data_IF_067450522584
#
_entry.id   IF_067450522584
#
_cell.length_a   1.000
_cell.length_b   1.000
_cell.length_c   1.000
_cell.angle_alpha   90.00
_cell.angle_beta   90.00
_cell.angle_gamma   90.00
#
_symmetry.space_group_name_H-M   'P 1'
#
loop_
_entity.id
_entity.type
_entity.pdbx_description
1 polymer ?
#
# COMPACT_ATOMS: atom_id res chain seq x y z
N UNK A 1 -9.97 23.88 -3.32
CA UNK A 1 -8.47 23.47 -3.44
C UNK A 1 -8.27 22.72 -1.94
N UNK A 2 -8.06 21.50 -1.56
CA UNK A 2 -7.67 21.01 -0.14
C UNK A 2 -6.68 21.92 0.74
N UNK A 3 -6.85 22.01 1.75
CA UNK A 3 -5.46 22.47 2.69
C UNK A 3 -4.74 21.24 2.80
N UNK A 4 -5.15 20.41 3.10
CA UNK A 4 -4.51 18.81 3.31
C UNK A 4 -3.70 18.75 2.84
N UNK A 5 -2.16 18.17 3.17
CA UNK A 5 -1.28 17.50 2.46
C UNK A 5 -1.25 16.72 1.51
N UNK A 6 -0.61 16.92 0.29
CA UNK A 6 -0.88 16.00 -1.03
C UNK A 6 -0.85 14.44 -0.54
N UNK A 7 -1.15 13.57 -0.96
CA UNK A 7 -0.39 12.29 -0.74
C UNK A 7 -0.44 11.58 -1.81
N UNK A 8 0.09 10.06 -1.53
CA UNK A 8 0.15 9.14 -2.46
C UNK A 8 -0.04 7.35 -2.08
N UNK A 9 -1.33 6.97 -2.30
CA UNK A 9 -1.47 5.78 -1.10
C UNK A 9 -0.43 4.56 -2.19
N UNK A 10 0.02 3.88 -1.56
CA UNK A 10 1.32 2.96 -2.08
C UNK A 10 0.69 0.82 -1.14
N UNK A 11 0.06 0.46 -2.06
CA UNK A 11 -0.10 -0.74 -1.44
C UNK A 11 1.33 -1.76 -1.73
N UNK A 12 1.60 -2.64 -0.76
CA UNK A 12 2.86 -3.64 -0.42
C UNK A 12 2.87 -4.56 -1.48
N UNK A 13 1.88 -5.92 -1.48
CA UNK A 13 2.03 -6.83 -2.19
C UNK A 13 1.56 -7.03 -3.07
N UNK A 14 2.33 -7.59 -4.28
CA UNK A 14 1.83 -7.37 -5.45
C UNK A 14 2.24 -6.34 -6.38
N UNK A 15 2.33 -5.01 -5.43
CA UNK A 15 2.27 -3.38 -5.96
C UNK A 15 4.24 -3.16 -5.81
N UNK A 16 4.63 -2.74 -4.24
CA UNK A 16 5.46 -2.74 -4.30
C UNK A 16 6.00 -3.91 -4.13
N UNK A 17 6.34 -4.91 -3.58
CA UNK A 17 6.94 -6.26 -3.36
C UNK A 17 6.00 -7.36 -4.27
N UNK A 18 7.54 -8.18 -5.34
CA UNK A 18 6.63 -9.27 -5.92
C UNK A 18 7.03 -10.42 -4.64
N UNK A 19 5.72 -10.86 -4.44
CA UNK A 19 5.96 -11.90 -3.70
C UNK A 19 7.01 -12.89 -4.01
N UNK A 20 7.91 -13.63 -2.79
CA UNK A 20 8.73 -14.36 -3.21
C UNK A 20 8.05 -15.89 -3.04
N UNK A 21 9.26 -17.17 -2.46
CA UNK A 21 8.17 -18.38 -2.17
C UNK A 21 7.71 -18.29 -1.05
N UNK A 22 6.72 -17.68 -0.62
CA UNK A 22 6.01 -17.95 0.63
C UNK A 22 4.23 -18.20 0.53
N UNK A 23 3.69 -18.91 1.27
CA UNK A 23 2.08 -18.55 1.45
C UNK A 23 1.81 -17.54 1.76
N UNK A 24 0.63 -16.96 0.21
CA UNK A 24 0.23 -15.59 0.99
C UNK A 24 -0.35 -15.12 1.70
N UNK A 25 -0.65 -15.90 2.74
CA UNK A 25 -1.35 -15.75 4.52
C UNK A 25 -0.36 -16.09 5.37
N UNK A 26 1.31 -16.27 4.70
CA UNK A 26 2.50 -16.55 5.84
C UNK A 26 2.44 -14.97 6.55
N UNK A 27 2.91 -14.94 7.88
CA UNK A 27 3.17 -13.91 8.51
C UNK A 27 4.97 -13.73 8.67
N UNK A 28 5.37 -14.32 7.76
CA UNK A 28 7.08 -14.50 7.90
C UNK A 28 7.22 -14.63 6.57
N UNK A 29 8.81 -14.23 6.22
CA UNK A 29 9.07 -14.76 4.95
C UNK A 29 9.11 -13.50 3.94
N UNK A 30 8.93 -11.73 4.32
CA UNK A 30 8.89 -10.84 3.66
C UNK A 30 10.01 -10.32 3.56
N UNK A 31 10.95 -10.72 4.29
CA UNK A 31 12.31 -10.24 3.94
C UNK A 31 12.92 -10.99 2.58
N UNK A 32 12.08 -12.07 2.27
CA UNK A 32 12.50 -12.54 0.81
C UNK A 32 11.81 -12.06 -0.65
N UNK A 33 10.92 -11.20 -0.06
CA UNK A 33 10.14 -10.42 -0.80
C UNK A 33 10.90 -9.54 -2.00
N UNK A 34 11.10 -10.02 -3.34
CA UNK A 34 12.05 -9.04 -4.26
C UNK A 34 11.20 -7.31 -4.78
N UNK A 35 11.87 -6.29 -4.81
CA UNK A 35 11.16 -5.07 -4.67
C UNK A 35 10.25 -5.17 -6.57
N UNK A 36 9.08 -4.72 -6.50
CA UNK A 36 8.94 -4.09 -7.85
C UNK A 36 9.68 -2.76 -8.25
N UNK A 37 10.45 -2.78 -9.00
CA UNK A 37 11.58 -1.93 -9.30
C UNK A 37 11.02 -1.23 -9.90
N UNK A 38 10.11 -1.13 -10.92
CA UNK A 38 9.25 -0.07 -11.88
C UNK A 38 8.49 0.50 -10.90
N UNK A 39 7.75 -0.09 -9.96
CA UNK A 39 6.71 0.18 -8.88
C UNK A 39 7.50 1.76 -7.60
N UNK A 40 8.59 1.00 -7.45
CA UNK A 40 9.89 1.87 -6.85
C UNK A 40 9.97 2.70 -7.04
N UNK A 41 10.19 3.05 -8.68
CA UNK A 41 10.82 4.42 -9.60
C UNK A 41 9.55 4.96 -9.38
N UNK A 42 8.35 4.65 -9.88
CA UNK A 42 7.38 5.78 -9.82
C UNK A 42 7.02 6.53 -8.58
N UNK A 43 7.42 5.41 -7.22
CA UNK A 43 6.98 6.16 -6.18
C UNK A 43 7.93 6.92 -5.52
N UNK A 44 8.95 7.00 -6.10
CA UNK A 44 10.14 8.16 -5.94
C UNK A 44 10.06 9.21 -6.36
N UNK A 45 9.40 9.17 -7.96
CA UNK A 45 8.96 10.61 -9.07
C UNK A 45 8.07 10.86 -8.06
N UNK A 46 7.02 10.49 -7.46
CA UNK A 46 6.46 10.89 -6.98
C UNK A 46 6.65 11.58 -5.73
N UNK A 47 6.98 10.90 -4.91
CA UNK A 47 7.90 11.73 -3.80
C UNK A 47 8.53 12.82 -3.87
N UNK A 48 9.30 12.82 -5.47
CA UNK A 48 10.30 14.15 -5.90
C UNK A 48 9.70 15.08 -5.98
N UNK A 49 8.04 14.83 -6.81
CA UNK A 49 7.19 15.91 -7.32
C UNK A 49 6.60 16.40 -5.37
N UNK A 50 6.84 16.24 -4.61
CA UNK A 50 6.38 16.58 -3.11
C UNK A 50 5.18 15.99 -2.62
N UNK A 51 4.83 14.40 -3.18
CA UNK A 51 3.68 14.35 -2.54
C UNK A 51 4.13 12.77 -1.07
N UNK A 52 3.63 13.50 -0.24
CA UNK A 52 3.85 12.07 0.74
C UNK A 52 3.72 10.95 0.62
N UNK A 53 4.32 9.55 0.64
CA UNK A 53 3.85 8.60 0.71
C UNK A 53 3.36 7.78 1.70
N UNK A 54 2.05 6.81 1.68
CA UNK A 54 1.18 6.63 2.73
C UNK A 54 1.60 4.48 2.16
N UNK A 55 1.67 4.29 2.95
CA UNK A 55 1.77 2.38 2.64
C UNK A 55 0.80 2.00 3.47
N UNK A 56 0.03 1.50 2.77
CA UNK A 56 -1.13 0.33 3.26
C UNK A 56 -0.89 -0.92 2.94
N UNK A 57 -1.20 -2.30 3.27
CA UNK A 57 -1.39 -3.54 3.10
C UNK A 57 -1.92 -4.62 4.09
N UNK A 58 -2.30 -5.69 3.04
CA UNK A 58 -3.66 -6.55 3.82
C UNK A 58 -2.04 -7.61 4.69
N UNK A 59 -1.19 -7.37 4.86
CA UNK A 59 -0.25 -7.98 6.28
C UNK A 59 -1.04 -7.60 7.21
N UNK A 60 -0.81 -8.50 8.35
CA UNK A 60 -0.98 -8.44 9.33
C UNK A 60 -0.13 -7.70 10.20
N UNK A 61 -0.56 -6.79 11.43
CA UNK A 61 0.13 -6.23 12.55
C UNK A 61 1.27 -6.94 12.72
N UNK A 62 1.11 -8.32 13.10
CA UNK A 62 2.47 -9.21 13.92
C UNK A 62 3.46 -9.43 13.11
N UNK A 63 3.66 -8.77 11.53
CA UNK A 63 4.50 -8.75 10.84
C UNK A 63 5.20 -7.26 10.56
N UNK A 64 5.01 -6.01 11.44
CA UNK A 64 5.27 -4.83 11.19
C UNK A 64 6.95 -4.68 11.13
N UNK A 65 7.34 -5.40 11.97
CA UNK A 65 9.10 -5.31 12.31
C UNK A 65 10.11 -5.58 10.42
N UNK A 66 9.51 -6.64 10.42
CA UNK A 66 9.79 -7.73 9.17
C UNK A 66 9.07 -6.40 7.83
N UNK A 67 8.28 -5.81 8.09
CA UNK A 67 7.95 -5.11 6.71
C UNK A 67 8.81 -3.87 7.10
N UNK A 68 8.94 -3.30 7.99
CA UNK A 68 9.57 -2.08 8.11
C UNK A 68 11.07 -1.54 7.65
N UNK A 69 11.39 -3.50 7.83
CA UNK A 69 12.88 -3.85 7.56
C UNK A 69 12.77 -3.87 6.23
N UNK A 70 11.48 -4.51 5.09
CA UNK A 70 11.70 -4.68 4.25
C UNK A 70 12.05 -3.12 3.19
N UNK A 71 10.95 -2.21 4.27
CA UNK A 71 10.42 -1.07 3.44
C UNK A 71 11.68 -0.49 3.62
N UNK A 72 12.77 -0.28 4.47
CA UNK A 72 14.17 0.24 4.55
C UNK A 72 15.41 -0.27 4.15
N UNK A 73 14.92 -1.19 3.63
CA UNK A 73 15.85 -1.94 2.38
C UNK A 73 15.77 -1.64 1.07
N UNK A 74 14.28 -1.85 0.70
CA UNK A 74 14.22 -1.36 -0.48
C UNK A 74 13.44 -0.08 -0.82
N UNK A 75 12.94 0.95 -0.19
CA UNK A 75 12.00 1.99 -0.58
C UNK A 75 12.99 2.97 -0.52
N UNK A 76 13.53 3.92 -1.17
CA UNK A 76 14.50 4.61 -1.00
C UNK A 76 13.63 6.21 -0.81
N UNK A 77 12.74 6.88 0.00
CA UNK A 77 12.08 7.39 -0.07
C UNK A 77 11.54 7.14 1.52
N UNK A 78 11.24 8.50 2.20
CA UNK A 78 10.47 8.14 3.51
C UNK A 78 9.01 8.49 3.14
N UNK A 79 8.19 7.51 4.13
CA UNK A 79 7.26 7.29 4.10
C UNK A 79 6.56 7.99 5.32
N UNK A 80 4.97 8.47 5.12
CA UNK A 80 4.18 8.79 6.07
C UNK A 80 3.13 7.64 6.64
N UNK A 81 3.16 7.05 7.47
CA UNK A 81 2.74 5.77 8.44
C UNK A 81 2.69 4.54 7.10
N UNK A 82 2.84 3.52 8.08
CA UNK A 82 2.48 1.94 7.99
C UNK A 82 1.06 1.32 8.13
N UNK A 83 0.29 1.24 7.63
CA UNK A 83 -0.72 0.90 7.89
C UNK A 83 -1.03 -0.53 7.35
N UNK A 84 -0.80 -1.77 8.51
CA UNK A 84 -1.33 -3.16 8.55
C UNK A 84 -2.81 -3.52 9.08
N UNK A 85 -2.85 -4.75 8.43
CA UNK A 85 -4.46 -5.40 8.86
C UNK A 85 -4.24 -5.77 10.45
N UNK A 86 -5.12 -5.13 11.31
CA UNK A 86 -5.24 -6.16 12.60
C UNK A 86 -5.08 -7.41 12.44
N UNK A 87 -4.13 -7.97 13.59
CA UNK A 87 -4.05 -9.59 13.55
C UNK A 87 -4.90 -10.60 13.23
N UNK A 88 -6.74 -9.89 14.18
CA UNK A 88 -7.57 -10.68 14.62
C UNK A 88 -8.29 -10.69 13.16
N UNK A 89 -7.94 -9.70 11.91
CA UNK A 89 -9.22 -9.21 11.28
C UNK A 89 -9.11 -10.35 9.90
N UNK A 90 -9.69 -11.25 9.53
CA UNK A 90 -9.71 -11.84 8.58
C UNK A 90 -10.65 -11.31 7.24
N UNK A 91 -11.37 -10.22 7.54
CA UNK A 91 -12.01 -9.97 6.61
C UNK A 91 -11.23 -9.69 5.05
N UNK A 92 -11.96 -9.40 4.06
CA UNK A 92 -11.39 -9.47 2.27
C UNK A 92 -10.65 -7.64 2.62
N UNK A 93 -9.30 -8.06 1.96
CA UNK A 93 -8.69 -6.51 2.01
C UNK A 93 -8.97 -5.22 1.53
N UNK A 94 -10.41 -5.48 0.45
CA UNK A 94 -10.84 -4.48 0.50
C UNK A 94 -11.80 -3.65 1.59
N UNK A 95 -12.37 -4.26 1.87
CA UNK A 95 -12.80 -4.01 3.44
C UNK A 95 -11.69 -3.19 4.67
N UNK A 96 -10.78 -3.78 4.80
CA UNK A 96 -10.12 -3.38 5.43
C UNK A 96 -9.32 -2.10 5.73
N UNK A 97 -8.74 -2.16 4.20
CA UNK A 97 -7.78 -0.75 3.60
C UNK A 97 -8.78 0.23 3.57
N UNK A 98 -10.49 0.41 3.19
CA UNK A 98 -11.32 0.97 2.87
C UNK A 98 -11.50 1.86 4.58
N UNK A 99 -11.52 0.55 5.63
CA UNK A 99 -11.22 1.32 7.27
C UNK A 99 -10.35 1.99 7.44
N UNK A 100 -9.13 1.77 7.00
CA UNK A 100 -7.70 2.55 7.57
C UNK A 100 -8.10 3.88 6.56
N UNK A 101 -8.76 3.60 5.62
CA UNK A 101 -8.71 5.36 4.15
C UNK A 101 -9.26 6.11 5.18
N UNK A 102 -10.23 5.20 5.74
CA UNK A 102 -11.58 6.47 6.47
C UNK A 102 -11.25 7.00 7.53
N UNK A 103 -10.11 6.27 8.20
CA UNK A 103 -10.08 6.46 9.69
C UNK A 103 -9.11 7.10 9.60
N UNK A 104 -7.47 6.82 8.91
CA UNK A 104 -6.65 7.34 9.14
C UNK A 104 -5.89 8.03 7.89
N UNK A 105 -6.14 7.87 6.96
CA UNK A 105 -5.89 8.56 5.35
C UNK A 105 -6.35 9.70 4.76
N UNK A 106 -7.64 9.48 4.71
CA UNK A 106 -8.66 10.79 4.19
C UNK A 106 -8.80 12.17 5.21
N UNK A 107 -8.99 12.06 6.58
CA UNK A 107 -8.60 13.08 7.45
C UNK A 107 -7.65 13.62 7.66
N UNK A 108 -6.70 13.27 6.59
CA UNK A 108 -5.10 14.09 6.94
C UNK A 108 -4.16 14.27 5.83
N UNK A 109 -4.70 13.86 4.61
CA UNK A 109 -4.48 13.70 3.40
C UNK A 109 -5.61 13.86 2.06
N UNK A 110 -4.80 14.98 1.18
CA UNK A 110 -5.85 15.18 0.10
C UNK A 110 -4.70 14.28 -0.80
N UNK A 111 -5.44 12.98 -1.09
CA UNK A 111 -5.08 11.78 -2.07
C UNK A 111 -5.27 12.23 -3.41
N UNK A 112 -3.83 12.32 -3.66
CA UNK A 112 -3.66 12.28 -5.64
C UNK A 112 -3.75 11.24 -6.07
N UNK A 113 -3.23 9.83 -5.79
CA UNK A 113 -3.64 8.59 -6.07
C UNK A 113 -3.08 7.57 -5.24
N UNK A 114 -4.07 6.08 -6.07
CA UNK A 114 -3.29 4.99 -5.50
C UNK A 114 -2.63 3.96 -6.19
N UNK A 115 -1.80 3.36 -5.74
CA UNK A 115 -1.18 2.85 -6.87
C UNK A 115 -1.62 1.15 -5.77
N UNK A 116 -2.01 0.22 -6.41
CA UNK A 116 -2.56 -1.24 -6.19
C UNK A 116 -2.67 -2.11 -6.95
N UNK A 117 -2.83 -3.47 -6.56
CA UNK A 117 -2.67 -4.44 -7.78
C UNK A 117 -4.11 -5.00 -7.79
N UNK A 118 -4.32 -5.46 -6.88
CA UNK A 118 -5.71 -6.48 -6.93
C UNK A 118 -6.77 -5.78 -7.54
N UNK A 119 -7.54 -6.88 -8.14
CA UNK A 119 -8.98 -6.31 -8.89
C UNK A 119 -10.05 -5.46 -8.06
N UNK A 120 -10.45 -6.36 -7.18
CA UNK A 120 -11.48 -6.08 -6.01
C UNK A 120 -11.12 -5.17 -4.73
N UNK A 121 -9.87 -4.34 -5.07
CA UNK A 121 -9.19 -3.41 -4.14
C UNK A 121 -9.18 -1.89 -5.05
N UNK A 122 -8.96 -2.47 -6.15
CA UNK A 122 -8.77 -1.08 -6.92
C UNK A 122 -10.15 -0.57 -7.55
N UNK A 123 -10.90 -1.89 -7.78
CA UNK A 123 -12.80 -1.44 -7.89
C UNK A 123 -13.20 -0.55 -6.83
N UNK A 124 -12.68 -1.09 -4.86
CA UNK A 124 -13.03 -0.35 -3.88
C UNK A 124 -12.64 0.96 -3.88
N UNK A 125 -11.37 1.29 -4.54
CA UNK A 125 -10.90 2.57 -4.45
C UNK A 125 -11.57 3.21 -5.83
N UNK A 126 -11.71 3.07 -6.77
CA UNK A 126 -12.73 3.67 -7.93
C UNK A 126 -13.65 4.00 -7.24
N UNK A 127 -14.35 2.98 -7.25
CA UNK A 127 -16.07 2.59 -7.59
C UNK A 127 -16.71 3.23 -5.93
N UNK A 128 -16.00 3.11 -5.29
CA UNK A 128 -16.93 3.55 -3.73
C UNK A 128 -16.41 4.29 -3.15
N UNK A 129 -14.64 4.99 -3.56
CA UNK A 129 -14.32 5.93 -2.93
C UNK A 129 -14.14 7.28 -3.56
N UNK A 130 -14.02 6.82 -5.26
CA UNK A 130 -13.85 7.54 -6.51
C UNK A 130 -12.67 8.32 -6.09
N UNK A 131 -11.67 7.39 -5.84
CA UNK A 131 -10.35 8.02 -6.02
C UNK A 131 -9.61 7.55 -7.14
N UNK A 132 -8.54 8.06 -7.84
CA UNK A 132 -7.82 7.62 -9.34
C UNK A 132 -6.72 6.10 -8.35
N UNK A 133 -7.07 5.32 -8.72
CA UNK A 133 -6.52 3.97 -8.48
C UNK A 133 -5.54 3.43 -9.91
N UNK A 134 -4.11 3.59 -10.18
CA UNK A 134 -3.17 3.54 -10.99
C UNK A 134 -2.94 1.97 -10.63
N UNK A 135 -3.45 0.67 -11.84
CA UNK A 135 -3.24 -0.52 -11.33
C UNK A 135 -1.80 -1.16 -11.83
N UNK A 136 -1.19 -1.64 -11.30
CA UNK A 136 0.65 -1.97 -11.56
C UNK A 136 0.59 -2.93 -12.15
N UNK A 137 -0.41 -4.17 -11.71
CA UNK A 137 -0.06 -5.69 -12.26
C UNK A 137 -1.60 -5.99 -12.25
N UNK A 138 -1.68 -7.47 -13.16
CA UNK A 138 -2.77 -7.69 -13.24
C UNK A 138 -3.14 -8.51 -11.95
N UNK A 139 -4.44 -8.43 -11.50
CA UNK A 139 -4.84 -8.57 -10.00
C UNK A 139 -5.93 -9.76 -9.93
N UNK A 140 -6.25 -10.75 -10.65
CA UNK A 140 -7.38 -11.56 -10.73
C UNK A 140 -7.37 -12.55 -9.35
N UNK A 141 -7.39 -12.18 -8.33
CA UNK A 141 -6.98 -13.34 -7.15
C UNK A 141 -7.97 -12.86 -5.99
#
# INVERSE_FOLDING_TARGET
>A
MSTLPSAVIVDLDGTLAHMGDRHPFATTGYDKDTPNRPVVEVVRALHAAGHTIVIISGRKEVSRTETEWWLGTHLPVPFEGLHLRADSDDRTDGIVKREIYDREIAPRFDVLCVLDDRNHVVDMWRDELGLTCLQVAPGDF
#
